data_IF_982399210319
#
_entry.id   IF_982399210319
#
_cell.length_a   1.000
_cell.length_b   1.000
_cell.length_c   1.000
_cell.angle_alpha   90.00
_cell.angle_beta   90.00
_cell.angle_gamma   90.00
#
_symmetry.space_group_name_H-M   'P 1'
#
loop_
_entity.id
_entity.type
_entity.pdbx_description
1 polymer ?
#
# COMPACT_ATOMS: atom_id res chain seq x y z
N UNK A 1 5.52 -1.33 27.57
CA UNK A 1 4.48 -2.39 26.82
C UNK A 1 4.68 -2.53 25.43
N UNK A 2 4.51 -3.05 25.01
CA UNK A 2 4.88 -3.70 23.74
C UNK A 2 3.19 -3.00 23.15
N UNK A 3 3.26 -2.73 22.35
CA UNK A 3 1.50 -1.56 21.95
C UNK A 3 1.73 -2.64 20.44
N UNK A 4 1.67 -3.51 20.52
CA UNK A 4 1.38 -4.60 19.87
C UNK A 4 -0.41 -4.49 19.20
N UNK A 5 -1.03 -4.55 18.04
CA UNK A 5 -2.36 -4.68 17.56
C UNK A 5 -3.07 -6.23 18.51
N UNK A 6 -3.98 -6.29 19.04
CA UNK A 6 -4.38 -7.54 19.63
C UNK A 6 -5.82 -7.46 18.71
N UNK A 7 -5.98 -8.87 17.85
CA UNK A 7 -5.26 -9.71 18.00
C UNK A 7 -3.97 -8.90 17.36
N UNK A 8 -2.32 -9.53 16.92
CA UNK A 8 -1.60 -9.57 16.09
C UNK A 8 -1.53 -9.70 14.38
N UNK A 9 -1.06 -9.16 13.85
CA UNK A 9 -1.60 -8.79 12.60
C UNK A 9 -1.29 -10.10 11.80
N UNK A 10 -0.04 -11.04 12.40
CA UNK A 10 -0.27 -11.96 11.68
C UNK A 10 -1.08 -13.45 12.17
N UNK A 11 -2.14 -12.77 12.70
CA UNK A 11 -3.15 -13.70 13.51
C UNK A 11 -4.55 -13.35 12.77
N UNK A 12 -4.50 -12.57 11.72
CA UNK A 12 -5.41 -12.20 10.81
C UNK A 12 -5.95 -13.42 9.96
N UNK A 13 -5.15 -14.41 9.82
CA UNK A 13 -5.49 -15.53 8.73
C UNK A 13 -5.07 -16.74 9.55
N UNK A 14 -6.01 -17.93 9.36
CA UNK A 14 -5.30 -19.04 9.91
C UNK A 14 -5.79 -20.53 9.44
N UNK A 15 -4.89 -21.29 9.14
CA UNK A 15 -5.78 -22.54 8.34
C UNK A 15 -6.41 -23.78 9.53
N UNK A 16 -7.36 -24.12 9.58
CA UNK A 16 -8.10 -24.91 10.73
C UNK A 16 -7.81 -26.45 10.32
N UNK A 17 -8.04 -26.84 9.00
CA UNK A 17 -7.56 -27.75 8.77
C UNK A 17 -7.21 -27.60 7.19
N UNK A 18 -7.19 -28.97 6.45
CA UNK A 18 -5.93 -28.97 4.73
C UNK A 18 -7.36 -28.05 3.98
N UNK A 19 -8.43 -28.38 4.10
CA UNK A 19 -9.33 -27.25 3.01
C UNK A 19 -10.20 -25.91 3.49
N UNK A 20 -9.61 -25.86 5.05
CA UNK A 20 -10.04 -24.68 5.57
C UNK A 20 -9.17 -23.53 6.35
N UNK A 21 -9.71 -22.10 5.85
CA UNK A 21 -9.14 -20.81 6.83
C UNK A 21 -9.97 -20.13 6.74
N UNK A 22 -9.98 -19.31 8.35
CA UNK A 22 -10.67 -18.61 9.10
C UNK A 22 -10.05 -17.33 9.20
N UNK A 23 -10.72 -16.10 8.18
CA UNK A 23 -10.48 -15.10 8.27
C UNK A 23 -10.70 -14.20 9.07
N UNK A 24 -10.36 -13.31 9.76
CA UNK A 24 -10.84 -12.55 10.67
C UNK A 24 -11.99 -13.27 12.08
N UNK A 25 -12.52 -12.38 12.08
CA UNK A 25 -13.94 -12.73 13.27
C UNK A 25 -14.73 -13.04 12.44
N UNK A 26 -15.06 -12.75 10.97
CA UNK A 26 -16.09 -12.43 9.80
C UNK A 26 -16.07 -14.05 8.80
N UNK A 27 -14.98 -14.00 8.59
CA UNK A 27 -14.75 -15.17 7.02
C UNK A 27 -14.70 -16.21 6.93
N UNK A 28 -14.46 -16.97 6.21
CA UNK A 28 -13.98 -18.67 6.13
C UNK A 28 -13.68 -18.64 4.82
N UNK A 29 -12.83 -18.88 4.59
CA UNK A 29 -11.95 -19.52 3.40
C UNK A 29 -12.21 -21.14 2.66
N UNK A 30 -13.11 -22.37 2.01
CA UNK A 30 -12.86 -23.23 1.51
C UNK A 30 -12.55 -24.06 0.29
N UNK A 31 -11.72 -24.92 0.38
CA UNK A 31 -11.11 -25.65 -0.89
C UNK A 31 -12.18 -27.02 -0.68
N UNK A 32 -12.82 -26.91 -2.24
CA UNK A 32 -13.53 -27.56 -2.28
C UNK A 32 -13.23 -28.39 -3.62
N UNK A 33 -13.27 -29.61 -4.10
CA UNK A 33 -13.08 -30.46 -4.79
C UNK A 33 -14.07 -30.70 -5.85
N UNK A 34 -15.60 -31.70 -5.53
CA UNK A 34 -16.21 -31.11 -6.26
C UNK A 34 -17.23 -29.77 -6.33
N UNK A 35 -17.91 -29.13 -7.13
CA UNK A 35 -18.79 -28.50 -7.56
C UNK A 35 -20.25 -28.27 -6.84
N UNK A 36 -20.34 -29.89 -6.56
CA UNK A 36 -21.68 -30.21 -5.58
C UNK A 36 -21.52 -29.95 -4.31
N UNK A 37 -20.87 -29.87 -3.82
CA UNK A 37 -20.32 -29.32 -2.68
C UNK A 37 -19.81 -27.70 -2.20
N UNK A 38 -20.37 -27.50 -3.21
CA UNK A 38 -20.30 -25.17 -2.76
C UNK A 38 -21.50 -25.16 -2.02
N UNK A 39 -20.77 -24.03 -0.92
CA UNK A 39 -21.13 -23.71 0.31
C UNK A 39 -22.24 -22.64 -0.42
N UNK A 40 -23.65 -22.64 0.50
CA UNK A 40 -24.63 -22.19 -0.23
C UNK A 40 -24.63 -20.63 0.01
N UNK A 41 -23.73 -20.07 0.93
CA UNK A 41 -23.72 -18.77 1.26
C UNK A 41 -22.36 -17.84 0.49
N UNK A 42 -21.83 -19.00 -0.57
CA UNK A 42 -20.57 -18.30 -1.09
C UNK A 42 -20.62 -16.98 -1.89
N UNK A 43 -19.75 -15.80 -0.90
CA UNK A 43 -19.68 -14.84 -1.74
C UNK A 43 -18.78 -14.68 -2.96
N UNK A 44 -17.73 -15.21 -3.06
CA UNK A 44 -16.54 -14.98 -4.33
C UNK A 44 -16.15 -16.14 -4.36
N UNK A 45 -16.11 -16.70 -5.32
CA UNK A 45 -15.34 -18.01 -5.91
C UNK A 45 -13.73 -17.71 -7.08
N UNK A 46 -12.83 -18.70 -6.72
CA UNK A 46 -11.90 -19.10 -7.72
C UNK A 46 -11.81 -20.34 -8.06
N UNK A 47 -11.06 -20.14 -9.27
CA UNK A 47 -10.63 -22.13 -9.52
C UNK A 47 -8.81 -21.88 -9.17
N UNK A 48 -8.12 -22.70 -8.75
CA UNK A 48 -7.15 -23.26 -8.99
C UNK A 48 -6.79 -24.66 -8.94
N UNK A 49 -5.75 -25.26 -9.53
CA UNK A 49 -5.37 -26.31 -9.64
C UNK A 49 -6.47 -27.21 -9.86
N UNK A 50 -7.25 -27.45 -10.71
CA UNK A 50 -9.03 -28.03 -10.26
C UNK A 50 -9.54 -28.24 -9.18
N UNK A 51 -9.42 -27.21 -8.09
CA UNK A 51 -9.55 -26.84 -6.93
C UNK A 51 -10.48 -25.84 -7.26
N UNK A 52 -11.84 -25.42 -6.75
CA UNK A 52 -12.70 -24.58 -6.16
C UNK A 52 -12.36 -23.70 -4.77
N UNK A 53 -12.02 -22.44 -4.63
CA UNK A 53 -11.89 -22.08 -3.46
C UNK A 53 -13.21 -21.02 -3.27
N UNK A 54 -14.14 -20.84 -2.37
CA UNK A 54 -14.83 -20.17 -1.81
C UNK A 54 -14.60 -19.93 -0.82
N UNK A 55 -14.79 -18.20 -0.43
CA UNK A 55 -14.76 -17.19 0.57
C UNK A 55 -16.84 -17.26 0.86
N UNK A 56 -16.47 -17.04 2.02
CA UNK A 56 -17.91 -16.94 2.84
C UNK A 56 -17.81 -16.67 4.19
N UNK A 57 -19.19 -16.42 4.50
CA UNK A 57 -19.73 -15.68 5.85
C UNK A 57 -19.54 -16.34 6.64
N UNK A 58 -18.80 -16.45 8.58
CA UNK A 58 -18.72 -17.34 9.21
C UNK A 58 -20.01 -17.59 10.04
N UNK A 59 -20.31 -18.96 10.11
CA UNK A 59 -21.38 -19.57 10.83
C UNK A 59 -20.76 -19.78 12.66
N UNK A 60 -21.81 -20.26 13.63
CA UNK A 60 -21.64 -20.64 14.38
C UNK A 60 -21.40 -21.90 14.53
N UNK A 61 -21.38 -22.82 13.46
CA UNK A 61 -20.40 -24.03 13.11
C UNK A 61 -19.14 -24.34 12.89
N UNK A 62 -18.49 -22.73 12.66
CA UNK A 62 -17.22 -22.86 12.52
C UNK A 62 -16.30 -22.68 13.26
N UNK A 63 -14.98 -23.42 13.12
CA UNK A 63 -14.21 -23.34 14.61
C UNK A 63 -13.77 -22.26 15.07
N UNK A 64 -14.04 -21.81 16.43
CA UNK A 64 -13.61 -20.91 17.39
C UNK A 64 -11.87 -20.87 17.18
N UNK A 65 -11.05 -21.73 17.07
CA UNK A 65 -9.74 -21.72 16.93
C UNK A 65 -8.95 -20.77 15.71
N UNK A 66 -7.69 -20.92 16.27
CA UNK A 66 -6.95 -19.74 14.77
C UNK A 66 -6.36 -20.43 13.77
N UNK A 67 -6.36 -21.95 14.26
CA UNK A 67 -5.61 -22.84 13.65
C UNK A 67 -4.12 -22.70 13.15
N UNK A 68 -3.54 -22.72 12.14
CA UNK A 68 -1.86 -22.02 11.72
C UNK A 68 -1.88 -21.35 10.89
N UNK A 69 -1.11 -20.35 11.92
CA UNK A 69 -0.78 -18.71 10.77
C UNK A 69 0.31 -18.62 9.88
N UNK A 70 1.10 -19.74 10.18
CA UNK A 70 2.17 -19.49 9.21
C UNK A 70 2.20 -20.23 7.92
N UNK A 71 1.04 -20.96 7.59
CA UNK A 71 0.73 -21.64 6.19
C UNK A 71 0.33 -20.54 5.45
N UNK A 72 0.63 -20.75 4.27
CA UNK A 72 0.40 -19.41 3.25
C UNK A 72 1.39 -18.31 3.24
N UNK A 73 1.48 -18.34 4.64
CA UNK A 73 2.12 -16.27 4.76
C UNK A 73 3.09 -16.44 4.54
N UNK A 74 3.00 -14.88 3.46
CA UNK A 74 4.30 -14.22 2.40
C UNK A 74 5.22 -13.68 3.66
N UNK A 75 6.40 -14.32 3.17
CA UNK A 75 7.50 -13.14 3.76
C UNK A 75 7.36 -11.66 3.97
N UNK A 76 7.84 -11.18 4.93
CA UNK A 76 8.07 -9.59 5.34
C UNK A 76 6.57 -9.19 5.99
N UNK A 77 5.42 -10.33 6.19
CA UNK A 77 4.39 -9.81 6.84
C UNK A 77 4.62 -9.39 8.42
N UNK A 78 4.55 -8.36 8.99
CA UNK A 78 4.50 -7.84 10.52
C UNK A 78 4.28 -6.89 10.55
N UNK A 79 3.70 -5.72 11.89
CA UNK A 79 3.52 -4.83 12.36
C UNK A 79 1.97 -4.86 11.71
N UNK A 80 1.66 -3.62 10.85
CA UNK A 80 0.41 -2.95 10.61
C UNK A 80 0.03 -4.08 9.15
N UNK A 81 0.60 -4.82 8.59
CA UNK A 81 0.20 -5.69 7.45
C UNK A 81 0.74 -6.84 7.16
N UNK A 82 -0.52 -7.98 7.34
CA UNK A 82 0.55 -9.34 6.56
C UNK A 82 -0.61 -9.99 5.24
N UNK A 83 0.37 -10.43 4.36
CA UNK A 83 -0.23 -11.37 3.49
C UNK A 83 -0.13 -12.52 3.15
N UNK A 84 -1.11 -13.52 2.31
CA UNK A 84 -1.24 -14.69 2.70
C UNK A 84 -1.77 -14.95 1.30
N UNK A 85 -0.95 -16.16 0.73
CA UNK A 85 -1.24 -16.44 -0.88
C UNK A 85 -2.30 -17.95 -0.49
N UNK A 86 -3.56 -17.90 -1.09
CA UNK A 86 -4.16 -18.83 -0.68
C UNK A 86 -4.98 -19.11 -2.32
N UNK A 87 -5.10 -20.85 -2.74
CA UNK A 87 -4.94 -20.78 -4.23
C UNK A 87 -4.92 -19.45 -5.57
N UNK A 88 -3.75 -18.94 -5.19
CA UNK A 88 -3.20 -17.84 -6.44
C UNK A 88 -4.05 -16.81 -6.05
N UNK A 89 -4.30 -16.43 -5.27
CA UNK A 89 -4.95 -15.09 -4.73
C UNK A 89 -4.15 -14.27 -3.43
N UNK A 90 -4.05 -13.30 -3.57
CA UNK A 90 -3.57 -12.85 -2.16
C UNK A 90 -4.65 -12.06 -1.12
N UNK A 91 -4.63 -12.48 -0.03
CA UNK A 91 -5.19 -12.29 0.82
C UNK A 91 -4.23 -10.92 2.11
N UNK A 92 -4.83 -9.55 1.52
CA UNK A 92 -3.79 -8.98 2.95
C UNK A 92 -4.88 -8.35 4.10
N UNK A 93 -4.37 -8.36 5.31
CA UNK A 93 -5.12 -7.85 6.27
C UNK A 93 -4.03 -6.47 6.38
N UNK A 94 -4.46 -5.82 6.36
CA UNK A 94 -4.35 -4.71 7.37
C UNK A 94 -4.92 -3.82 8.60
N UNK A 95 -3.83 -3.13 9.27
CA UNK A 95 -4.22 -2.48 10.47
C UNK A 95 -5.43 -1.02 9.95
N UNK A 96 -6.45 -1.27 11.02
CA UNK A 96 -7.80 -0.45 10.30
C UNK A 96 -8.44 0.28 11.20
N UNK A 97 -9.15 1.57 11.15
CA UNK A 97 -10.23 2.00 12.09
C UNK A 97 -10.95 2.73 11.11
N UNK A 98 -12.12 2.98 11.49
CA UNK A 98 -13.02 3.92 10.98
C UNK A 98 -12.75 5.28 10.14
N UNK A 99 -13.18 5.69 9.28
CA UNK A 99 -12.87 6.82 8.76
C UNK A 99 -11.23 6.62 8.02
N UNK A 100 -10.71 5.39 7.76
CA UNK A 100 -9.52 4.83 6.72
C UNK A 100 -9.79 4.91 5.71
N UNK A 101 -9.70 5.37 4.59
CA UNK A 101 -9.26 4.63 2.49
C UNK A 101 -8.92 3.34 2.64
N UNK A 102 -10.20 2.63 1.91
CA UNK A 102 -9.79 0.98 2.09
C UNK A 102 -8.20 0.99 0.59
N UNK A 103 -8.04 0.40 0.32
CA UNK A 103 -6.69 0.18 -0.63
C UNK A 103 -7.69 -0.62 -2.02
N UNK A 104 -8.73 -1.49 -2.02
CA UNK A 104 -9.55 -1.32 -2.96
C UNK A 104 -10.23 -0.57 -3.55
N UNK A 105 -10.52 0.78 -2.67
CA UNK A 105 -10.84 2.48 -3.18
C UNK A 105 -10.24 2.45 -4.46
N UNK A 106 -8.37 2.90 -3.36
CA UNK A 106 -7.51 3.86 -4.33
C UNK A 106 -6.96 2.32 -5.50
N UNK A 107 -7.08 1.32 -5.68
CA UNK A 107 -6.91 0.19 -6.72
C UNK A 107 -8.14 1.01 -7.65
N UNK A 108 -9.51 0.49 -7.77
CA UNK A 108 -10.61 0.78 -8.32
C UNK A 108 -10.34 2.13 -8.91
N UNK A 109 -9.60 3.26 -8.18
CA UNK A 109 -9.91 4.57 -8.96
C UNK A 109 -9.09 4.58 -10.10
N UNK A 110 -7.80 3.89 -9.76
CA UNK A 110 -6.54 3.61 -10.66
C UNK A 110 -7.15 3.12 -11.76
N UNK A 111 -7.35 2.12 -11.96
CA UNK A 111 -7.92 1.38 -12.83
C UNK A 111 -9.21 1.81 -13.77
N UNK A 112 -10.20 2.98 -13.11
CA UNK A 112 -10.86 3.89 -14.16
C UNK A 112 -10.29 4.85 -14.27
N UNK A 113 -9.63 5.51 -13.80
CA UNK A 113 -9.22 6.62 -14.10
C UNK A 113 -7.77 6.94 -14.81
N UNK A 114 -7.22 5.73 -14.70
CA UNK A 114 -5.70 5.99 -15.38
C UNK A 114 -4.98 4.44 -15.62
N UNK A 115 -6.13 4.09 -16.68
CA UNK A 115 -5.65 2.49 -17.11
C UNK A 115 -4.30 2.26 -17.62
N UNK A 116 -3.59 2.74 -17.97
CA UNK A 116 -1.68 2.74 -17.85
C UNK A 116 -1.12 2.06 -17.13
N UNK A 117 -1.98 2.11 -15.86
CA UNK A 117 -1.06 2.15 -14.22
C UNK A 117 -1.88 0.48 -14.68
N UNK A 118 -0.87 -0.08 -14.03
CA UNK A 118 -1.30 -1.48 -14.03
C UNK A 118 -1.11 -1.94 -12.68
N UNK A 119 -2.32 -2.01 -12.10
CA UNK A 119 -3.37 -2.80 -10.64
C UNK A 119 -3.33 -3.80 -10.52
N UNK A 120 -3.36 -4.81 -9.21
CA UNK A 120 -3.95 -5.83 -9.06
C UNK A 120 -5.69 -5.61 -8.79
N UNK A 121 -6.16 -7.14 -9.91
CA UNK A 121 -7.52 -7.05 -9.40
C UNK A 121 -8.05 -7.45 -8.37
N UNK A 122 -9.14 -6.44 -8.05
CA UNK A 122 -9.45 -6.43 -6.83
C UNK A 122 -10.75 -7.78 -7.09
N UNK A 123 -10.97 -9.05 -6.47
CA UNK A 123 -11.70 -9.74 -5.99
C UNK A 123 -12.76 -9.71 -4.60
N UNK A 124 -12.33 -9.36 -3.93
CA UNK A 124 -13.36 -8.83 -2.55
C UNK A 124 -11.98 -7.98 -1.63
N UNK A 125 -13.56 -7.74 -0.68
CA UNK A 125 -13.09 -6.60 0.13
C UNK A 125 -14.01 -6.70 1.42
N UNK A 126 -13.49 -6.71 2.86
CA UNK A 126 -14.34 -6.54 4.20
C UNK A 126 -13.72 -5.50 5.23
N UNK A 127 -13.99 -4.78 5.65
CA UNK A 127 -13.59 -4.41 7.12
C UNK A 127 -14.14 -4.88 8.46
N UNK A 128 -13.24 -5.50 9.15
CA UNK A 128 -13.40 -6.25 10.48
C UNK A 128 -13.25 -5.31 11.49
N UNK A 129 -13.95 -4.40 12.38
CA UNK A 129 -13.99 -3.89 13.41
C UNK A 129 -13.53 -4.59 14.59
N UNK A 130 -13.50 -5.96 14.94
CA UNK A 130 -13.45 -7.11 15.70
C UNK A 130 -12.20 -6.73 15.80
N UNK A 131 -11.67 -7.11 14.95
CA UNK A 131 -10.11 -7.31 14.79
C UNK A 131 -9.24 -6.03 14.54
N UNK A 132 -10.43 -4.77 14.19
CA UNK A 132 -9.46 -3.44 13.82
C UNK A 132 -8.57 -3.59 12.40
N UNK A 133 -9.74 -4.69 11.43
CA UNK A 133 -8.82 -4.82 10.48
C UNK A 133 -9.72 -4.28 8.99
N UNK A 134 -8.86 -4.05 7.87
CA UNK A 134 -9.60 -4.25 6.29
C UNK A 134 -8.41 -5.36 6.33
N UNK A 135 -9.57 -6.07 4.86
CA UNK A 135 -9.21 -6.99 4.29
C UNK A 135 -9.35 -6.96 3.06
N UNK A 136 -8.26 -7.76 2.13
CA UNK A 136 -8.14 -7.45 0.37
C UNK A 136 -7.70 -8.50 -0.09
N UNK A 137 -8.86 -8.78 -0.55
CA UNK A 137 -8.36 -10.14 -1.90
C UNK A 137 -8.16 -9.55 -3.30
N UNK A 138 -6.63 -10.01 -3.45
CA UNK A 138 -6.63 -9.98 -5.14
C UNK A 138 -5.87 -10.97 -5.90
N UNK A 139 -6.11 -10.77 -7.16
CA UNK A 139 -5.64 -11.60 -7.94
C UNK A 139 -3.75 -11.44 -8.10
N UNK A 140 -3.31 -12.57 -7.66
CA UNK A 140 -1.59 -12.79 -7.87
C UNK A 140 -1.02 -11.78 -8.77
N UNK A 141 -0.34 -11.01 -8.91
CA UNK A 141 0.20 -10.30 -9.86
C UNK A 141 1.63 -11.14 -9.94
N UNK A 142 1.61 -11.73 -11.21
CA UNK A 142 3.25 -13.10 -10.98
C UNK A 142 4.61 -11.96 -11.56
N UNK A 143 5.63 -12.25 -11.00
CA UNK A 143 6.64 -11.32 -11.41
C UNK A 143 7.63 -11.80 -10.12
N UNK A 144 8.79 -10.45 -10.15
CA UNK A 144 9.59 -10.34 -8.84
C UNK A 144 10.05 -8.83 -8.54
N UNK A 145 9.83 -8.43 -7.20
CA UNK A 145 9.86 -6.68 -7.31
C UNK A 145 10.51 -6.21 -7.73
N UNK A 146 11.01 -5.21 -8.18
CA UNK A 146 12.21 -4.15 -8.73
C UNK A 146 13.06 -4.67 -7.68
N UNK A 147 12.73 -4.14 -6.14
CA UNK A 147 13.98 -4.96 -5.15
C UNK A 147 14.67 -6.02 -5.47
N UNK A 148 13.96 -6.97 -5.36
CA UNK A 148 14.85 -8.65 -6.10
C UNK A 148 15.30 -8.35 -7.39
N UNK A 149 14.68 -7.46 -8.61
CA UNK A 149 15.19 -7.69 -9.91
C UNK A 149 16.56 -7.16 -9.75
N UNK A 150 16.56 -5.88 -8.94
CA UNK A 150 17.89 -4.80 -9.23
C UNK A 150 19.35 -5.33 -9.13
N UNK A 151 19.78 -6.06 -8.99
CA UNK A 151 20.70 -6.33 -9.20
C UNK A 151 21.19 -7.19 -10.27
N UNK A 152 20.22 -7.62 -10.93
CA UNK A 152 20.08 -8.55 -12.34
C UNK A 152 19.74 -7.57 -13.18
N UNK A 153 18.98 -6.35 -13.14
CA UNK A 153 19.09 -5.22 -13.99
C UNK A 153 20.22 -4.36 -14.64
N UNK A 154 20.22 -4.48 -15.94
CA UNK A 154 21.40 -3.76 -16.60
C UNK A 154 21.33 -1.76 -16.53
N UNK A 155 22.03 -1.47 -16.84
CA UNK A 155 21.76 0.17 -16.18
C UNK A 155 21.33 0.31 -17.54
N UNK A 156 20.87 0.35 -18.86
CA UNK A 156 20.26 0.84 -19.76
C UNK A 156 18.46 0.19 -19.28
N UNK A 157 18.39 -1.41 -18.80
CA UNK A 157 16.91 -1.59 -18.59
C UNK A 157 16.37 -0.86 -17.21
N UNK A 158 17.53 -0.56 -16.40
CA UNK A 158 16.76 0.67 -14.74
C UNK A 158 16.62 1.83 -15.41
N UNK A 159 17.73 2.92 -16.19
CA UNK A 159 17.04 3.92 -16.66
C UNK A 159 15.36 3.75 -17.44
N UNK A 160 15.43 2.80 -18.21
CA UNK A 160 13.84 2.56 -18.74
C UNK A 160 13.15 2.35 -18.15
N UNK A 161 12.80 1.60 -16.56
CA UNK A 161 12.17 1.31 -15.85
C UNK A 161 12.30 2.81 -15.29
N UNK A 162 13.08 3.77 -14.62
CA UNK A 162 12.65 4.58 -14.05
C UNK A 162 11.82 5.60 -15.15
N UNK A 163 11.75 5.78 -16.42
CA UNK A 163 11.25 7.12 -16.78
C UNK A 163 9.88 5.91 -16.94
N UNK A 164 9.37 4.56 -17.29
CA UNK A 164 8.04 3.87 -17.24
C UNK A 164 7.71 4.34 -15.89
N UNK A 165 8.14 4.34 -14.80
CA UNK A 165 7.49 4.75 -13.24
C UNK A 165 7.45 5.93 -13.33
N UNK A 166 8.04 7.11 -13.96
CA UNK A 166 8.18 8.27 -13.89
C UNK A 166 7.10 8.55 -14.74
N UNK A 167 6.77 8.54 -15.77
CA UNK A 167 5.48 8.31 -16.81
C UNK A 167 4.13 7.55 -16.18
N UNK A 168 4.27 6.58 -15.01
CA UNK A 168 2.81 6.26 -14.89
C UNK A 168 2.27 7.31 -12.89
N UNK A 169 3.91 7.87 -12.87
CA UNK A 169 3.14 8.86 -11.71
C UNK A 169 2.95 10.25 -12.36
N UNK A 170 3.62 10.55 -13.69
CA UNK A 170 2.78 11.26 -13.98
C UNK A 170 1.57 11.31 -14.52
N UNK A 171 0.86 9.98 -15.42
CA UNK A 171 -0.16 10.15 -15.44
C UNK A 171 -1.29 10.00 -14.31
N UNK A 172 -0.85 9.53 -13.60
CA UNK A 172 -1.78 9.75 -11.75
C UNK A 172 -1.88 11.16 -11.11
N UNK A 173 -0.75 11.64 -11.55
CA UNK A 173 -0.68 13.43 -11.03
C UNK A 173 -1.25 14.06 -11.90
N UNK A 174 -1.78 13.94 -12.95
CA UNK A 174 -3.08 14.64 -13.67
C UNK A 174 -4.31 14.36 -12.97
N UNK A 175 -4.25 13.67 -12.33
CA UNK A 175 -5.46 13.75 -11.50
C UNK A 175 -5.33 14.68 -9.93
N UNK A 176 -6.15 15.76 -10.38
CA UNK A 176 -5.76 16.66 -9.08
C UNK A 176 -6.80 16.91 -8.49
N UNK A 177 -6.87 17.93 -7.42
CA UNK A 177 -7.50 18.04 -5.97
C UNK A 177 -6.75 19.80 -5.65
N UNK A 178 -8.36 20.33 -5.55
CA UNK A 178 -7.49 21.68 -4.45
C UNK A 178 -7.60 21.31 -3.03
N UNK A 179 -7.17 20.20 -2.67
CA UNK A 179 -7.55 19.86 -1.23
C UNK A 179 -6.38 18.80 -1.25
N UNK A 180 -5.61 18.34 0.05
CA UNK A 180 -5.42 17.73 0.85
C UNK A 180 -5.82 16.42 1.20
N UNK A 181 -6.09 15.04 0.42
CA UNK A 181 -6.97 14.29 0.66
C UNK A 181 -7.17 12.88 0.22
N UNK A 182 -7.26 11.60 0.65
CA UNK A 182 -7.76 10.49 -0.23
C UNK A 182 -8.93 10.73 -1.11
N UNK A 183 -8.92 9.80 -2.34
CA UNK A 183 -10.16 9.55 -2.89
C UNK A 183 -11.42 10.07 -2.22
N UNK A 184 -11.82 9.43 -1.35
CA UNK A 184 -13.32 9.80 -0.93
C UNK A 184 -12.79 11.15 0.37
N UNK A 185 -12.26 11.54 -0.04
CA UNK A 185 -12.00 13.19 0.70
C UNK A 185 -11.69 13.21 2.04
N UNK A 186 -11.20 11.66 2.74
CA UNK A 186 -10.58 11.63 4.28
C UNK A 186 -9.21 11.83 4.61
N UNK A 187 -8.68 12.08 5.69
CA UNK A 187 -7.41 12.36 5.76
C UNK A 187 -6.71 11.16 5.25
N UNK A 188 -5.10 11.62 4.86
CA UNK A 188 -4.57 10.71 4.19
C UNK A 188 -3.35 9.78 4.98
N UNK A 189 -3.20 8.51 5.19
CA UNK A 189 -2.23 8.07 6.15
C UNK A 189 -0.68 8.03 5.59
N UNK A 190 0.22 9.75 5.92
CA UNK A 190 1.25 9.51 5.68
C UNK A 190 2.14 9.97 6.48
N UNK A 191 2.99 9.05 7.47
CA UNK A 191 3.54 8.84 8.89
C UNK A 191 4.61 10.34 8.38
N UNK A 192 5.52 10.22 7.91
CA UNK A 192 6.27 11.34 7.12
C UNK A 192 5.81 12.95 7.49
N UNK A 193 4.89 13.36 7.12
CA UNK A 193 4.27 14.42 6.92
C UNK A 193 3.59 14.77 8.01
N UNK A 194 3.77 13.56 9.48
CA UNK A 194 2.96 14.09 10.61
C UNK A 194 4.06 14.82 11.68
N UNK A 195 3.49 15.57 12.53
CA UNK A 195 4.17 15.62 14.37
C UNK A 195 4.23 14.12 14.46
N UNK A 196 5.24 14.50 15.75
CA UNK A 196 5.62 13.74 16.52
C UNK A 196 4.72 13.10 17.57
N UNK A 197 4.21 11.71 17.86
CA UNK A 197 3.01 11.24 18.53
C UNK A 197 3.11 12.35 20.03
N UNK A 198 1.62 13.05 20.18
CA UNK A 198 1.95 13.55 21.57
C UNK A 198 1.67 13.18 22.46
N UNK A 199 1.05 11.35 22.37
CA UNK A 199 0.14 10.39 22.99
C UNK A 199 1.03 9.21 23.06
N UNK A 200 0.92 8.34 24.02
CA UNK A 200 1.11 7.01 23.95
C UNK A 200 0.36 6.06 23.48
N UNK A 201 0.18 6.48 22.19
CA UNK A 201 -1.41 5.79 20.77
C UNK A 201 -0.41 4.77 20.30
N UNK A 202 -1.10 3.45 20.13
CA UNK A 202 -0.57 2.32 19.87
C UNK A 202 0.37 2.92 18.32
N UNK A 203 1.31 2.14 18.15
CA UNK A 203 2.08 2.38 17.05
C UNK A 203 1.63 1.43 15.74
N UNK A 204 1.38 0.57 15.91
CA UNK A 204 0.41 -0.12 15.22
C UNK A 204 -0.99 0.83 14.47
N UNK A 205 -1.57 1.57 15.06
CA UNK A 205 -2.62 2.59 14.83
C UNK A 205 -2.52 3.34 14.24
N UNK A 206 -2.86 3.34 12.47
CA UNK A 206 -2.56 4.68 11.93
C UNK A 206 -3.06 5.81 12.16
N UNK A 207 -2.60 7.10 11.72
CA UNK A 207 -2.55 8.09 11.84
C UNK A 207 -2.86 8.93 10.72
N UNK A 208 -4.00 9.78 10.84
CA UNK A 208 -4.59 10.50 9.32
C UNK A 208 -3.92 11.85 9.34
N UNK A 209 -3.74 12.51 7.88
CA UNK A 209 -3.42 13.39 8.60
C UNK A 209 -4.43 14.46 7.53
N UNK A 210 -4.77 15.55 7.70
CA UNK A 210 -5.69 16.27 6.90
C UNK A 210 -7.36 15.56 7.17
N UNK A 211 -8.19 15.86 6.58
CA UNK A 211 -8.43 16.21 4.98
C UNK A 211 -7.95 18.34 5.53
N UNK A 212 -7.31 18.26 4.74
CA UNK A 212 -6.96 19.86 4.52
C UNK A 212 -7.72 20.93 3.25
N UNK A 213 -8.12 21.60 3.26
CA UNK A 213 -8.98 22.36 2.36
C UNK A 213 -8.42 23.02 0.84
N UNK A 214 -7.24 23.52 1.59
CA UNK A 214 -6.36 24.39 0.74
C UNK A 214 -5.11 24.57 1.25
N UNK A 215 -4.44 24.88 0.16
CA UNK A 215 -2.54 25.02 0.35
C UNK A 215 -1.99 25.50 1.77
N UNK A 216 -2.90 26.54 2.08
CA UNK A 216 -2.74 27.52 3.48
C UNK A 216 -3.33 26.75 4.93
N UNK A 217 -4.17 25.77 4.93
CA UNK A 217 -4.54 24.86 5.69
C UNK A 217 -3.61 23.73 6.05
N UNK A 218 -2.64 23.33 4.98
CA UNK A 218 -1.75 22.01 4.91
C UNK A 218 -0.54 23.13 5.95
N UNK A 219 -0.20 23.93 5.00
CA UNK A 219 1.45 25.05 5.19
C UNK A 219 0.60 25.36 6.74
N UNK A 220 -0.25 26.06 7.03
CA UNK A 220 -0.29 26.19 8.92
C UNK A 220 0.05 25.30 9.89
N UNK A 221 -0.70 24.08 8.79
CA UNK A 221 -0.23 22.75 9.89
C UNK A 221 1.13 22.61 9.73
N UNK A 222 1.99 22.25 8.62
CA UNK A 222 3.30 22.39 8.79
C UNK A 222 4.38 23.62 9.49
N UNK A 223 4.06 24.97 9.19
CA UNK A 223 4.08 25.96 10.24
C UNK A 223 4.52 25.66 11.20
N UNK A 224 3.01 25.05 12.35
CA UNK A 224 2.62 24.19 13.68
C UNK A 224 3.81 23.59 14.29
N UNK A 225 3.94 22.46 13.35
CA UNK A 225 4.96 21.28 13.95
C UNK A 225 6.35 21.47 13.27
N UNK A 226 6.83 22.40 13.49
CA UNK A 226 8.18 22.69 13.21
C UNK A 226 8.80 24.30 13.17
N UNK A 227 10.03 24.24 13.41
CA UNK A 227 10.48 25.63 13.88
C UNK A 227 11.20 26.24 12.65
N UNK A 228 11.50 25.37 11.33
CA UNK A 228 11.89 25.61 10.32
C UNK A 228 11.02 25.87 9.55
N UNK A 229 11.11 26.45 8.06
CA UNK A 229 10.22 26.74 6.93
C UNK A 229 10.21 25.54 6.27
N UNK A 230 8.61 25.49 5.79
CA UNK A 230 7.96 24.28 4.85
C UNK A 230 8.86 23.99 3.72
N UNK A 231 9.06 22.92 3.24
CA UNK A 231 8.36 22.78 1.57
C UNK A 231 7.82 23.97 1.30
N UNK A 232 7.98 24.15 -0.06
CA UNK A 232 6.74 24.89 -1.51
C UNK A 232 5.57 23.74 -0.82
N UNK A 233 4.20 24.39 -0.52
CA UNK A 233 3.12 23.64 -1.30
C UNK A 233 2.83 24.56 -2.21
N UNK A 234 2.21 23.52 -3.11
CA UNK A 234 1.10 23.98 -4.37
C UNK A 234 -0.16 24.27 -4.17
N UNK A 235 -0.70 25.29 -4.47
CA UNK A 235 -2.46 25.18 -4.58
C UNK A 235 -3.20 24.04 -4.89
N UNK A 236 -2.35 23.57 -6.16
CA UNK A 236 -3.33 22.24 -6.65
C UNK A 236 -2.05 20.80 -5.94
N UNK A 237 -3.04 19.61 -5.45
CA UNK A 237 -2.62 18.80 -5.26
C UNK A 237 -2.77 17.64 -5.90
N UNK A 238 -1.91 16.99 -6.50
CA UNK A 238 -1.97 15.10 -7.29
C UNK A 238 -1.95 14.52 -6.55
N UNK A 239 -2.75 13.43 -7.13
CA UNK A 239 -2.90 11.91 -6.87
C UNK A 239 -1.98 11.17 -7.33
N UNK A 240 -1.26 10.76 -5.76
CA UNK A 240 -0.08 10.17 -5.70
C UNK A 240 0.15 8.89 -5.19
N UNK A 241 0.60 7.77 -5.01
CA UNK A 241 0.95 6.20 -4.22
C UNK A 241 1.63 6.56 -2.89
N UNK A 242 2.55 7.86 -2.53
CA UNK A 242 3.12 7.60 -1.63
C UNK A 242 4.19 6.37 -1.19
N UNK A 243 3.71 5.54 -1.31
CA UNK A 243 4.75 4.39 -1.00
C UNK A 243 5.24 3.25 -2.28
N UNK A 244 5.25 4.08 -3.31
CA UNK A 244 5.64 3.59 -4.61
C UNK A 244 7.37 2.89 -4.65
N UNK A 245 7.65 2.80 -3.86
CA UNK A 245 9.33 2.20 -3.40
C UNK A 245 9.37 1.19 -4.03
N UNK A 246 10.56 0.35 -4.51
CA UNK A 246 11.15 -1.21 -5.74
C UNK A 246 10.38 -2.35 -4.80
N UNK A 247 10.07 -2.56 -3.61
CA UNK A 247 9.51 -3.65 -3.37
C UNK A 247 7.34 -3.70 -3.50
N UNK A 248 7.20 -2.29 -3.83
CA UNK A 248 5.75 -2.08 -4.60
C UNK A 248 5.42 -2.03 -5.97
N UNK A 249 6.69 -2.91 -6.56
CA UNK A 249 6.55 -2.25 -8.06
C UNK A 249 7.07 -3.91 -8.45
N UNK A 250 6.25 -4.37 -8.94
CA UNK A 250 6.06 -5.97 -9.69
C UNK A 250 6.83 -5.93 -10.86
N UNK A 251 7.47 -6.62 -11.54
CA UNK A 251 8.41 -6.51 -12.75
C UNK A 251 7.71 -8.27 -13.19
N UNK A 252 7.43 -8.15 -14.76
CA UNK A 252 7.55 -9.27 -15.67
C UNK A 252 8.67 -10.14 -15.86
N UNK A 253 8.99 -11.34 -16.06
CA UNK A 253 10.04 -11.86 -16.81
C UNK A 253 10.70 -11.00 -18.21
N UNK A 254 10.08 -10.12 -19.11
CA UNK A 254 10.83 -9.21 -19.74
C UNK A 254 11.43 -8.07 -19.36
N UNK A 255 11.18 -7.79 -17.86
CA UNK A 255 11.39 -6.42 -16.96
C UNK A 255 10.50 -5.34 -17.18
N UNK A 256 9.15 -5.51 -18.02
CA UNK A 256 8.11 -4.93 -18.20
C UNK A 256 7.35 -4.76 -16.74
N UNK A 257 7.05 -2.93 -15.94
CA UNK A 257 6.12 -3.75 -15.57
C UNK A 257 4.91 -4.20 -15.22
N UNK A 258 4.40 -5.13 -14.32
CA UNK A 258 3.68 -6.04 -14.43
C UNK A 258 2.36 -5.71 -13.63
N UNK A 259 2.86 -4.69 -12.56
CA UNK A 259 1.65 -4.29 -11.62
C UNK A 259 2.38 -3.47 -10.34
N UNK A 260 1.59 -2.66 -9.98
CA UNK A 260 2.14 -1.13 -8.66
C UNK A 260 0.67 -2.05 -7.59
N UNK A 261 1.63 -2.58 -6.62
CA UNK A 261 0.62 -2.80 -5.31
C UNK A 261 0.84 -2.07 -3.95
N UNK A 262 -0.14 -1.99 -3.01
CA UNK A 262 0.31 -1.27 -1.90
C UNK A 262 -0.09 0.40 -2.20
N UNK A 263 -1.64 0.56 -2.50
CA UNK A 263 -2.07 1.94 -2.59
C UNK A 263 -2.90 2.42 -1.31
N UNK A 264 -2.30 1.32 -0.27
CA UNK A 264 -3.02 2.42 0.88
C UNK A 264 -2.69 3.66 1.50
N UNK A 265 -1.83 4.25 1.30
CA UNK A 265 -1.32 5.61 1.26
C UNK A 265 -1.92 6.42 0.20
N UNK A 266 -2.58 5.90 -0.96
CA UNK A 266 -2.87 6.89 -1.86
C UNK A 266 -3.62 7.88 -1.49
N UNK A 267 -3.35 9.09 -2.48
CA UNK A 267 -4.03 10.34 -2.11
C UNK A 267 -3.79 11.51 -2.85
N UNK A 268 -4.61 12.59 -2.53
CA UNK A 268 -3.75 13.66 -3.18
C UNK A 268 -2.88 14.67 -2.60
N UNK A 269 -1.79 14.57 -3.31
CA UNK A 269 -0.27 15.42 -2.17
C UNK A 269 0.26 16.54 -3.07
N UNK A 270 1.26 17.30 -2.50
CA UNK A 270 1.70 18.68 -3.14
C UNK A 270 2.88 18.08 -3.91
N UNK A 271 3.17 18.76 -5.26
CA UNK A 271 3.96 18.47 -5.57
C UNK A 271 5.44 18.05 -5.57
N UNK A 272 6.18 18.87 -4.43
CA UNK A 272 7.06 18.26 -3.47
C UNK A 272 7.13 17.25 -3.13
N UNK A 273 6.19 16.88 -2.41
CA UNK A 273 6.28 15.58 -1.75
C UNK A 273 6.29 14.15 -3.23
N UNK A 274 5.30 14.48 -4.18
CA UNK A 274 5.94 13.63 -5.26
C UNK A 274 7.17 13.55 -5.40
N UNK A 275 8.19 14.26 -5.70
CA UNK A 275 9.02 14.47 -6.26
C UNK A 275 10.44 13.73 -5.00
N UNK A 276 9.71 14.54 -3.59
CA UNK A 276 10.63 14.27 -2.80
C UNK A 276 11.27 13.05 -2.47
N UNK A 277 9.77 12.42 -2.04
CA UNK A 277 9.39 10.77 -1.21
C UNK A 277 10.31 9.69 -2.35
N UNK A 278 10.17 9.85 -3.25
CA UNK A 278 11.18 8.64 -3.54
C UNK A 278 12.48 9.09 -3.12
N UNK A 279 13.22 9.83 -2.71
CA UNK A 279 14.79 10.19 -2.00
C UNK A 279 14.53 9.73 -0.38
N UNK A 280 13.51 9.28 -0.38
CA UNK A 280 13.69 8.65 1.29
C UNK A 280 13.79 7.21 1.38
N UNK A 281 14.70 7.06 2.50
CA UNK A 281 15.53 5.41 2.46
C UNK A 281 14.72 4.32 2.57
N UNK A 282 12.58 4.58 2.34
CA UNK A 282 11.97 3.22 2.09
C UNK A 282 11.71 3.24 0.49
N UNK A 283 12.59 3.64 -0.25
CA UNK A 283 12.72 3.65 -1.70
C UNK A 283 14.13 3.50 -2.13
N UNK A 284 15.55 3.26 -1.01
CA UNK A 284 16.46 3.06 -0.86
C UNK A 284 16.59 1.37 -1.29
N UNK A 285 17.51 1.10 -2.36
CA UNK A 285 17.85 -0.57 -2.42
C UNK A 285 19.27 -0.66 -0.81
N UNK A 286 19.07 -1.89 -0.58
CA UNK A 286 20.02 -1.88 0.48
C UNK A 286 21.73 -2.38 0.02
N UNK A 287 21.71 -2.71 -1.50
CA UNK A 287 22.56 -2.89 -2.04
C UNK A 287 23.20 -1.97 -2.90
N UNK A 288 22.59 -0.23 -2.98
CA UNK A 288 22.73 1.24 -3.56
C UNK A 288 23.77 1.41 -2.38
N UNK A 289 24.93 0.68 -2.91
CA UNK A 289 26.28 1.26 -1.97
C UNK A 289 27.38 1.87 -3.06
N UNK A 290 27.09 2.10 -4.27
CA UNK A 290 27.88 3.10 -5.26
C UNK A 290 26.53 4.16 -5.62
N UNK A 291 26.97 5.30 -5.18
CA UNK A 291 26.48 6.78 -6.03
C UNK A 291 27.24 6.95 -7.51
N UNK A 292 26.49 7.05 -8.63
CA UNK A 292 25.07 8.23 -8.07
C UNK A 292 24.01 7.28 -9.49
N UNK A 293 23.88 6.13 -9.02
CA UNK A 293 23.19 5.11 -10.05
C UNK A 293 22.13 4.65 -9.44
N UNK A 294 21.79 5.39 -7.86
CA UNK A 294 20.97 4.70 -7.23
C UNK A 294 19.16 4.69 -7.73
N UNK A 295 18.41 4.05 -7.41
CA UNK A 295 16.68 3.75 -8.00
C UNK A 295 16.33 4.76 -8.00
N UNK A 296 16.05 5.44 -6.95
CA UNK A 296 15.70 6.86 -6.14
C UNK A 296 16.39 8.17 -6.90
N UNK A 297 17.41 8.37 -7.13
CA UNK A 297 18.25 9.07 -8.24
C UNK A 297 17.84 8.79 -9.26
N UNK A 298 17.64 7.76 -9.93
CA UNK A 298 17.11 7.68 -11.23
C UNK A 298 15.74 8.05 -11.58
N UNK A 299 14.89 7.39 -10.77
CA UNK A 299 13.74 8.28 -10.32
C UNK A 299 13.13 9.80 -10.32
N UNK A 300 14.21 9.79 -9.59
CA UNK A 300 13.66 11.52 -9.03
C UNK A 300 14.96 12.26 -11.41
N UNK A 301 15.60 12.08 -11.42
CA UNK A 301 16.02 12.95 -12.61
C UNK A 301 14.80 12.83 -13.56
N UNK A 302 13.51 11.35 -13.73
CA UNK A 302 12.75 11.08 -14.43
C UNK A 302 11.67 12.48 -14.26
N UNK A 303 11.65 12.15 -12.98
CA UNK A 303 10.46 12.84 -12.49
C UNK A 303 10.58 14.99 -12.52
N UNK A 304 11.63 15.27 -12.74
CA UNK A 304 12.51 16.38 -12.89
C UNK A 304 11.91 16.78 -14.60
N UNK A 305 12.19 15.84 -15.41
CA UNK A 305 11.92 16.20 -16.74
C UNK A 305 10.08 16.16 -17.05
N UNK A 306 9.64 15.51 -16.03
CA UNK A 306 8.05 15.62 -15.61
C UNK A 306 7.20 17.03 -14.81
N UNK A 307 8.11 17.40 -14.87
CA UNK A 307 8.15 19.03 -13.92
C UNK A 307 7.78 18.91 -12.40
N UNK A 308 8.40 17.82 -11.60
CA UNK A 308 8.50 17.51 -10.73
C UNK A 308 9.51 17.96 -9.97
N UNK A 309 9.99 19.25 -9.01
CA UNK A 309 11.32 19.55 -8.88
C UNK A 309 11.25 18.51 -6.91
N UNK A 310 12.51 18.65 -6.40
CA UNK A 310 12.56 18.02 -5.18
C UNK A 310 12.80 19.02 -4.62
N UNK A 311 12.10 18.80 -2.75
CA UNK A 311 12.42 19.88 -1.58
C UNK A 311 13.01 18.98 -1.15
N UNK A 312 14.15 17.76 -0.95
CA UNK A 312 14.64 17.22 -0.23
C UNK A 312 15.34 17.96 1.21
N UNK A 313 16.17 18.41 0.92
CA UNK A 313 17.51 19.63 1.38
C UNK A 313 15.83 20.96 2.38
N UNK A 314 15.39 20.91 1.82
CA UNK A 314 14.07 22.18 2.80
C UNK A 314 13.42 21.06 3.87
N UNK A 315 12.74 20.32 3.19
CA UNK A 315 11.88 18.80 3.88
C UNK A 315 12.60 18.37 5.16
N UNK A 316 14.27 17.83 5.08
CA UNK A 316 15.40 17.22 5.57
C UNK A 316 15.21 18.46 7.19
N UNK A 317 15.64 19.59 6.86
CA UNK A 317 15.27 20.83 7.72
C UNK A 317 14.44 21.10 8.52
N UNK A 318 12.90 20.89 7.74
CA UNK A 318 11.74 21.08 8.13
C UNK A 318 11.41 20.02 9.64
N UNK A 319 11.94 18.72 8.96
CA UNK A 319 11.94 17.47 9.95
C UNK A 319 12.99 17.45 10.69
N UNK A 320 13.64 18.15 10.71
CA UNK A 320 15.07 18.21 12.01
C UNK A 320 14.87 19.48 12.73
N UNK A 321 13.97 20.73 12.33
CA UNK A 321 12.89 21.43 13.30
C UNK A 321 11.85 21.16 13.85
N UNK A 322 11.16 20.23 13.75
CA UNK A 322 9.90 18.90 14.13
C UNK A 322 9.83 19.40 15.83
N UNK A 323 9.04 19.84 16.19
CA UNK A 323 8.80 20.45 17.30
C UNK A 323 8.06 18.35 18.08
#
# INVERSE_FOLDING_TARGET
MSCEINPLIEWSIGQTGPDQWIIGSKMVCERVQDQESKPVDALVSWEHESQTFYLRKRTPQDPTRKGNTETDKAPGSGGSAAVWCIGDRHFKAYAWHGGMELESTNIRFVKDKVPSVPVPDVIYEWTDPDFNRSFLITKKIRGRTLEEAWLHLGPRRRELLAEEVACHISQLAKHTSSSFKTVCGRGVFEPRLLEKPREERPCWLPRLLGPFKEEDDMRNYMLRISNEVPPEIDQEFHFYHAELGPKNIILRENGAVAGIINWESAGYYPSFWVATKPLLDTFDLECDREEPKSWAHLLRRKLEVHHFTEQDRKYERWVKGML
#
